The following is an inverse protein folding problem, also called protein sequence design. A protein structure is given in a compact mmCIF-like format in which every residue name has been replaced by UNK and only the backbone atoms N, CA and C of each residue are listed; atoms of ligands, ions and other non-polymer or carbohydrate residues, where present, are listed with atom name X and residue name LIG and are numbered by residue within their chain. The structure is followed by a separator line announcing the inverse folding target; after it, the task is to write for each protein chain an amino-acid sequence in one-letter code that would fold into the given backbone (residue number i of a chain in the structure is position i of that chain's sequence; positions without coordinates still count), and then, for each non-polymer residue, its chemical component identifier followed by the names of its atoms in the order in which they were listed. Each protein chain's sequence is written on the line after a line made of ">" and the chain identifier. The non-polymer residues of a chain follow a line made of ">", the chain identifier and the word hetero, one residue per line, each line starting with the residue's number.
data_IF_580627318008
#
_entry.id   IF_580627318008
#
_cell.length_a   1.000
_cell.length_b   1.000
_cell.length_c   1.000
_cell.angle_alpha   90.00
_cell.angle_beta   90.00
_cell.angle_gamma   90.00
#
_symmetry.space_group_name_H-M   'P 1'
#
loop_
_entity.id
_entity.type
_entity.pdbx_description
1 polymer ?
#
# COMPACT_ATOMS: atom_id res chain seq x y z
N UNK A 1 17.68 12.01 -29.57
CA UNK A 1 18.35 12.59 -28.60
C UNK A 1 16.77 14.12 -28.38
N UNK A 2 16.27 14.19 -27.22
CA UNK A 2 15.46 15.53 -26.85
C UNK A 2 16.52 16.69 -26.94
N UNK A 3 16.06 17.84 -27.51
CA UNK A 3 16.70 19.03 -27.39
C UNK A 3 16.66 19.63 -25.92
N UNK A 4 18.10 20.39 -25.44
CA UNK A 4 18.19 20.63 -24.19
C UNK A 4 16.96 22.29 -24.06
N UNK A 5 16.71 22.44 -23.08
CA UNK A 5 15.94 23.63 -22.96
C UNK A 5 17.38 24.67 -22.54
N UNK A 6 17.38 26.12 -22.98
CA UNK A 6 18.18 27.29 -22.52
C UNK A 6 18.77 26.87 -21.24
N UNK A 7 17.83 26.29 -19.96
CA UNK A 7 18.21 26.64 -19.02
C UNK A 7 19.10 25.45 -18.27
N UNK A 8 18.54 24.05 -19.40
CA UNK A 8 19.48 23.18 -19.21
C UNK A 8 20.72 23.07 -19.69
N UNK A 9 21.14 23.87 -20.88
CA UNK A 9 22.25 24.11 -21.85
C UNK A 9 23.35 24.96 -20.63
N UNK A 10 22.59 26.17 -20.37
CA UNK A 10 23.03 27.21 -19.29
C UNK A 10 23.74 26.21 -18.28
N UNK A 11 23.15 25.68 -17.35
CA UNK A 11 23.28 24.32 -16.32
C UNK A 11 24.25 23.14 -16.72
N UNK A 12 24.32 22.77 -18.09
CA UNK A 12 25.43 22.07 -18.36
C UNK A 12 26.98 22.95 -18.54
N UNK A 13 26.66 24.03 -19.41
CA UNK A 13 28.06 24.29 -19.42
C UNK A 13 28.62 25.35 -18.31
N UNK A 14 27.90 25.46 -16.81
CA UNK A 14 28.09 25.69 -15.70
C UNK A 14 29.32 24.30 -15.10
N UNK A 15 28.27 23.45 -15.14
CA UNK A 15 28.97 21.69 -14.72
C UNK A 15 30.37 21.89 -15.31
N UNK A 16 30.57 21.87 -17.39
CA UNK A 16 31.20 21.39 -17.83
C UNK A 16 32.43 22.49 -17.31
N UNK A 17 32.48 23.50 -16.90
CA UNK A 17 33.84 24.27 -16.29
C UNK A 17 34.45 23.88 -14.87
N UNK A 18 33.04 23.12 -14.84
CA UNK A 18 33.47 22.58 -13.15
C UNK A 18 34.55 21.31 -13.12
N UNK A 19 34.59 20.35 -14.14
CA UNK A 19 34.06 19.03 -14.67
C UNK A 19 35.76 18.82 -15.00
N UNK A 20 36.36 19.82 -15.88
CA UNK A 20 37.75 20.08 -15.64
C UNK A 20 38.66 19.41 -14.69
N UNK A 21 38.38 19.19 -13.59
CA UNK A 21 38.89 18.18 -12.64
C UNK A 21 38.42 17.02 -12.47
N UNK A 22 37.99 16.80 -13.41
CA UNK A 22 37.09 14.82 -13.27
C UNK A 22 38.29 14.22 -13.42
N UNK A 23 38.71 12.90 -12.80
CA UNK A 23 39.42 11.81 -13.42
C UNK A 23 38.20 11.39 -15.08
N UNK A 24 38.90 10.16 -15.36
CA UNK A 24 38.62 9.19 -16.21
C UNK A 24 37.50 8.73 -15.39
N UNK A 25 35.88 8.36 -16.06
CA UNK A 25 34.93 7.43 -15.82
C UNK A 25 35.37 6.28 -15.39
N UNK A 26 35.10 6.17 -14.40
CA UNK A 26 35.28 4.42 -13.67
C UNK A 26 34.30 3.59 -14.17
N UNK A 27 32.87 4.35 -14.27
CA UNK A 27 31.66 3.69 -14.83
C UNK A 27 31.31 4.40 -15.68
N UNK A 28 30.46 3.44 -17.29
CA UNK A 28 29.79 4.14 -18.17
C UNK A 28 27.97 3.85 -18.13
N UNK A 29 27.07 4.92 -18.10
CA UNK A 29 25.70 4.94 -18.14
C UNK A 29 25.14 4.68 -19.26
N UNK A 30 24.61 3.99 -19.65
CA UNK A 30 23.48 4.67 -20.62
C UNK A 30 22.29 5.16 -20.69
N UNK A 31 21.84 6.33 -21.54
CA UNK A 31 20.50 6.31 -21.78
C UNK A 31 19.05 5.40 -21.48
N UNK A 32 18.83 5.87 -20.33
CA UNK A 32 17.73 4.71 -19.74
C UNK A 32 18.26 4.08 -18.69
N UNK A 33 19.32 4.22 -18.48
CA UNK A 33 19.61 2.99 -17.23
C UNK A 33 19.25 4.15 -15.71
N UNK A 34 19.29 3.18 -14.68
CA UNK A 34 18.85 3.53 -13.43
C UNK A 34 20.30 3.64 -12.73
N UNK A 35 20.52 4.83 -12.05
CA UNK A 35 21.98 4.91 -11.54
C UNK A 35 21.74 5.50 -9.84
N UNK A 36 22.28 5.61 -9.05
CA UNK A 36 22.34 6.06 -7.63
C UNK A 36 23.28 6.87 -7.26
N UNK A 37 22.39 8.14 -7.09
CA UNK A 37 23.43 9.24 -6.73
C UNK A 37 22.89 10.08 -5.48
N UNK A 38 24.36 9.91 -4.71
CA UNK A 38 24.09 10.20 -3.23
C UNK A 38 23.72 9.36 -2.39
N UNK A 39 22.56 9.38 -1.56
CA UNK A 39 22.00 8.19 -0.87
C UNK A 39 20.65 8.12 -1.08
N UNK A 40 20.32 8.68 -2.12
CA UNK A 40 19.19 8.61 -2.34
C UNK A 40 17.88 7.66 -3.45
N UNK A 41 16.83 7.63 -3.58
CA UNK A 41 16.17 7.14 -4.78
C UNK A 41 17.25 6.73 -6.05
N UNK A 42 16.56 5.80 -6.80
CA UNK A 42 17.50 5.50 -7.91
C UNK A 42 16.87 6.66 -8.84
N UNK A 43 17.84 7.33 -10.00
CA UNK A 43 17.33 8.27 -11.08
C UNK A 43 17.64 7.48 -12.22
N UNK A 44 16.71 8.24 -13.37
CA UNK A 44 17.31 7.76 -14.46
C UNK A 44 18.44 8.72 -15.46
N UNK A 45 19.20 8.31 -16.05
CA UNK A 45 20.10 8.85 -16.59
C UNK A 45 19.19 9.17 -17.97
N UNK A 46 19.42 10.52 -18.55
CA UNK A 46 18.60 10.82 -19.59
C UNK A 46 19.61 11.72 -20.57
N UNK A 47 20.56 11.71 -20.29
CA UNK A 47 21.52 12.46 -21.03
C UNK A 47 23.14 12.61 -20.35
N UNK A 48 24.05 12.29 -21.65
CA UNK A 48 25.56 11.78 -21.33
C UNK A 48 25.96 12.93 -22.12
N UNK A 49 27.17 13.29 -22.02
CA UNK A 49 28.10 14.18 -22.12
C UNK A 49 29.33 13.84 -23.31
N UNK A 50 29.60 14.09 -24.53
CA UNK A 50 30.51 13.58 -25.09
C UNK A 50 31.60 12.51 -24.28
N UNK A 51 32.03 13.13 -23.82
CA UNK A 51 33.11 12.96 -23.31
C UNK A 51 32.88 12.15 -22.22
N UNK A 52 31.46 11.55 -21.80
CA UNK A 52 30.88 10.84 -20.61
C UNK A 52 31.10 11.56 -19.44
N UNK A 53 31.40 12.60 -19.01
CA UNK A 53 31.96 12.71 -17.64
C UNK A 53 30.66 13.41 -17.22
N UNK A 54 29.57 13.69 -17.99
CA UNK A 54 28.60 14.32 -17.00
C UNK A 54 27.25 13.65 -17.89
N UNK A 55 26.79 13.65 -16.59
CA UNK A 55 24.89 13.22 -17.30
C UNK A 55 23.89 13.92 -16.59
N UNK A 56 22.54 13.76 -16.95
CA UNK A 56 21.82 14.72 -16.92
C UNK A 56 21.07 13.61 -16.21
N UNK A 57 20.83 13.61 -15.10
CA UNK A 57 19.44 12.55 -14.30
C UNK A 57 18.17 13.13 -14.13
N UNK A 58 17.24 12.56 -13.78
CA UNK A 58 15.53 12.67 -13.22
C UNK A 58 15.16 11.85 -12.12
N UNK A 59 14.60 12.72 -11.58
CA UNK A 59 13.81 11.71 -10.63
C UNK A 59 12.69 11.49 -10.74
N UNK A 60 12.17 10.55 -10.63
CA UNK A 60 10.69 9.42 -10.82
C UNK A 60 10.21 10.30 -12.32
N UNK A 61 9.24 11.23 -12.13
CA UNK A 61 8.27 11.79 -13.11
C UNK A 61 8.65 12.86 -13.74
N UNK A 62 9.70 13.02 -12.81
CA UNK A 62 10.19 14.84 -12.94
C UNK A 62 10.66 14.74 -14.73
N UNK A 63 9.81 15.85 -15.35
CA UNK A 63 10.21 16.31 -16.75
C UNK A 63 12.19 17.36 -16.24
N UNK A 64 12.52 18.05 -15.40
CA UNK A 64 13.52 18.45 -15.67
C UNK A 64 14.85 17.93 -14.91
N UNK A 65 15.49 18.25 -16.08
CA UNK A 65 17.08 17.80 -15.73
C UNK A 65 17.92 17.86 -15.13
N UNK A 66 18.61 17.27 -14.26
CA UNK A 66 19.50 17.84 -13.26
C UNK A 66 20.97 17.17 -13.64
N UNK A 67 21.89 18.04 -14.17
CA UNK A 67 23.08 17.70 -14.14
C UNK A 67 24.34 17.17 -13.48
N UNK A 68 24.79 16.25 -13.32
CA UNK A 68 25.88 15.59 -12.29
C UNK A 68 26.76 15.33 -12.71
N UNK A 69 28.09 15.45 -12.46
CA UNK A 69 29.56 14.22 -12.34
C UNK A 69 29.11 13.50 -12.58
N UNK A 70 29.75 12.28 -13.31
CA UNK A 70 30.21 10.99 -13.64
C UNK A 70 30.29 10.28 -11.75
N UNK A 71 31.17 10.75 -10.99
CA UNK A 71 31.58 10.50 -9.37
C UNK A 71 30.79 10.49 -8.61
N UNK A 72 29.43 11.37 -8.82
CA UNK A 72 27.96 11.35 -8.41
C UNK A 72 27.68 10.25 -8.45
N UNK A 73 27.75 9.54 -9.36
CA UNK A 73 26.91 8.40 -9.85
C UNK A 73 27.75 6.62 -9.32
N UNK A 74 26.65 6.17 -9.12
CA UNK A 74 26.93 4.62 -8.89
C UNK A 74 26.64 3.65 -9.49
N UNK A 75 27.14 2.59 -10.19
CA UNK A 75 25.99 1.45 -10.81
C UNK A 75 25.18 1.40 -9.72
N UNK A 76 23.78 0.83 -9.90
CA UNK A 76 22.90 0.08 -8.85
C UNK A 76 23.62 -1.55 -9.39
N UNK A 77 24.75 -2.10 -8.20
CA UNK A 77 24.98 -2.73 -8.21
C UNK A 77 24.25 -4.42 -8.54
N UNK A 78 24.21 -4.99 -9.81
CA UNK A 78 23.38 -6.26 -9.94
C UNK A 78 23.50 -6.86 -8.96
N UNK A 79 23.20 -6.58 -7.90
CA UNK A 79 22.36 -7.57 -6.74
C UNK A 79 21.28 -7.32 -6.35
N UNK A 80 20.06 -7.79 -7.84
CA UNK A 80 18.83 -7.84 -7.72
C UNK A 80 18.34 -6.28 -7.93
N UNK A 81 18.03 -6.02 -9.34
CA UNK A 81 17.26 -4.61 -9.64
C UNK A 81 16.20 -4.32 -9.28
N UNK A 82 15.28 -5.45 -8.91
CA UNK A 82 14.42 -5.80 -8.56
C UNK A 82 13.93 -5.32 -6.85
N UNK A 83 13.18 -4.14 -7.03
CA UNK A 83 13.23 -3.44 -5.59
C UNK A 83 12.46 -4.84 -4.87
N UNK A 84 13.12 -5.20 -3.65
CA UNK A 84 12.57 -6.26 -2.80
C UNK A 84 10.81 -5.61 -2.52
N UNK A 85 11.02 -4.47 -1.88
CA UNK A 85 9.55 -4.02 -2.03
C UNK A 85 9.08 -3.57 -3.19
N UNK A 86 7.41 -3.79 -3.10
CA UNK A 86 6.87 -3.46 -4.16
C UNK A 86 5.96 -2.08 -3.72
N UNK A 87 6.69 -1.36 -5.21
CA UNK A 87 6.46 0.18 -5.30
C UNK A 87 4.63 0.43 -5.27
N UNK A 88 4.45 -0.35 -5.73
CA UNK A 88 2.93 -0.72 -6.39
C UNK A 88 2.04 -0.61 -5.51
N UNK A 89 2.85 -1.27 -3.95
CA UNK A 89 1.50 -1.59 -3.34
C UNK A 89 2.33 -0.96 -1.95
N UNK A 90 1.20 0.24 -1.24
CA UNK A 90 1.02 0.74 -0.07
C UNK A 90 0.04 1.18 0.68
N UNK A 91 0.60 0.06 1.97
CA UNK A 91 -1.02 -0.16 2.93
C UNK A 91 -0.35 1.22 3.71
N UNK A 92 -0.99 2.58 4.03
CA UNK A 92 -1.46 3.06 5.26
C UNK A 92 -1.96 3.28 6.60
N UNK A 93 -1.46 2.42 7.48
CA UNK A 93 -2.09 2.10 8.76
C UNK A 93 -2.36 3.37 9.87
N UNK A 94 -3.69 3.00 10.37
CA UNK A 94 -4.03 4.50 11.24
C UNK A 94 -5.14 3.47 12.17
N UNK A 95 -4.68 4.40 13.43
CA UNK A 95 -5.85 3.77 14.45
C UNK A 95 -6.96 4.22 14.68
N UNK A 96 -8.11 3.59 14.49
CA UNK A 96 -9.37 3.89 14.37
C UNK A 96 -10.34 3.64 15.15
N UNK A 97 -10.82 4.44 15.47
CA UNK A 97 -12.28 3.87 16.73
C UNK A 97 -13.27 2.99 15.97
N UNK A 98 -13.79 1.77 16.64
CA UNK A 98 -15.20 1.19 15.88
C UNK A 98 -15.74 2.37 15.63
N UNK A 99 -16.50 3.18 16.33
CA UNK A 99 -17.22 4.28 15.72
C UNK A 99 -16.90 4.73 14.07
N UNK A 100 -15.51 5.43 13.98
CA UNK A 100 -14.88 5.74 12.30
C UNK A 100 -15.02 4.49 11.69
N UNK A 101 -15.35 3.15 11.89
CA UNK A 101 -15.19 2.43 11.29
C UNK A 101 -16.86 2.20 10.35
N UNK A 102 -17.69 2.05 11.76
CA UNK A 102 -19.17 2.35 11.84
C UNK A 102 -19.28 3.72 10.90
N UNK A 103 -18.91 4.45 11.03
CA UNK A 103 -19.15 5.85 9.95
C UNK A 103 -18.61 6.28 8.81
N UNK A 104 -17.77 5.00 8.83
CA UNK A 104 -17.28 4.76 6.89
C UNK A 104 -18.00 3.71 6.40
N UNK A 105 -18.60 2.59 7.07
CA UNK A 105 -19.57 1.90 7.06
C UNK A 105 -20.81 2.21 6.23
N UNK A 106 -21.39 2.96 6.99
CA UNK A 106 -23.01 3.63 6.67
C UNK A 106 -22.97 4.62 5.75
N UNK A 107 -21.94 5.41 5.44
CA UNK A 107 -21.54 6.78 5.10
C UNK A 107 -21.40 6.69 3.93
N UNK A 108 -19.78 6.00 3.37
CA UNK A 108 -18.95 5.79 2.49
C UNK A 108 -18.95 4.41 1.94
N UNK A 109 -19.86 3.78 2.74
CA UNK A 109 -20.30 2.22 1.88
C UNK A 109 -18.99 1.82 2.13
N UNK A 110 -18.98 0.16 2.47
CA UNK A 110 -17.60 -0.66 2.86
C UNK A 110 -18.72 -2.19 1.60
N UNK A 111 -18.36 -2.11 0.54
CA UNK A 111 -18.24 -3.48 -0.08
C UNK A 111 -18.17 -4.43 0.83
N UNK A 112 -18.63 -5.55 1.51
CA UNK A 112 -18.45 -7.02 1.92
C UNK A 112 -17.97 -8.06 1.47
N UNK A 113 -18.36 -7.92 0.19
CA UNK A 113 -18.84 -9.03 -0.80
C UNK A 113 -17.68 -9.22 -1.77
N UNK A 114 -16.97 -8.50 -2.07
CA UNK A 114 -16.02 -8.33 -2.99
C UNK A 114 -16.02 -9.94 -3.74
N UNK A 115 -15.45 -10.08 -4.96
CA UNK A 115 -15.34 -11.59 -5.76
C UNK A 115 -14.23 -12.19 -5.34
N UNK A 116 -13.42 -11.41 -4.94
CA UNK A 116 -12.26 -12.75 -4.01
C UNK A 116 -12.43 -13.01 -3.08
N UNK A 117 -13.52 -12.49 -2.00
CA UNK A 117 -13.86 -12.99 -0.84
C UNK A 117 -14.62 -14.36 -0.74
N UNK A 118 -14.28 -14.76 0.86
CA UNK A 118 -15.07 -15.96 1.22
C UNK A 118 -16.50 -15.50 1.86
N UNK A 119 -17.19 -16.11 1.52
CA UNK A 119 -18.53 -15.90 2.81
C UNK A 119 -18.26 -15.71 4.27
N UNK A 120 -19.10 -15.08 4.62
CA UNK A 120 -19.05 -15.03 6.28
C UNK A 120 -19.46 -16.35 6.80
N UNK A 121 -18.31 -17.15 7.70
CA UNK A 121 -18.59 -17.86 8.34
C UNK A 121 -18.17 -18.29 9.46
N UNK A 122 -18.40 -17.09 10.30
CA UNK A 122 -18.03 -17.07 12.04
C UNK A 122 -19.32 -17.59 12.36
N UNK A 123 -19.43 -18.65 13.38
CA UNK A 123 -20.43 -18.91 14.04
C UNK A 123 -20.77 -18.02 15.51
N UNK A 124 -21.89 -17.56 15.95
CA UNK A 124 -21.92 -16.58 17.04
C UNK A 124 -21.13 -16.70 18.42
N UNK A 125 -20.63 -18.04 18.46
CA UNK A 125 -18.83 -18.06 19.54
C UNK A 125 -18.42 -17.46 19.07
N UNK A 126 -17.59 -17.69 17.87
CA UNK A 126 -16.51 -16.81 17.48
C UNK A 126 -16.65 -15.19 17.81
N UNK A 127 -17.82 -14.51 17.56
CA UNK A 127 -18.56 -13.38 17.47
C UNK A 127 -18.04 -12.69 19.04
N UNK A 128 -18.56 -13.78 19.82
CA UNK A 128 -18.61 -13.56 21.52
C UNK A 128 -17.25 -13.16 22.00
N UNK A 129 -16.57 -14.53 21.26
CA UNK A 129 -14.80 -14.07 21.85
C UNK A 129 -14.09 -12.52 21.31
N UNK A 130 -14.32 -12.14 20.15
CA UNK A 130 -14.06 -11.30 19.30
C UNK A 130 -14.71 -10.07 20.40
N UNK A 131 -16.21 -9.83 20.66
CA UNK A 131 -16.41 -8.84 21.71
C UNK A 131 -15.87 -9.22 23.10
N UNK A 132 -15.51 -10.34 23.53
CA UNK A 132 -14.66 -10.42 24.64
C UNK A 132 -13.28 -10.07 24.82
N UNK A 133 -13.04 -9.93 23.33
CA UNK A 133 -11.69 -9.28 23.39
C UNK A 133 -11.54 -7.51 23.60
N UNK A 134 -12.45 -6.97 22.66
CA UNK A 134 -12.69 -5.72 22.97
C UNK A 134 -13.17 -5.17 24.46
N UNK A 135 -13.88 -5.67 25.35
CA UNK A 135 -14.26 -5.26 26.64
C UNK A 135 -12.88 -6.08 27.87
N UNK A 136 -12.10 -6.84 27.10
CA UNK A 136 -10.99 -7.13 27.90
C UNK A 136 -9.93 -6.11 27.59
N UNK A 137 -9.81 -5.46 26.60
CA UNK A 137 -8.46 -4.39 25.25
C UNK A 137 -7.54 -5.25 25.21
N UNK A 138 -8.01 -6.58 24.01
CA UNK A 138 -7.42 -7.55 23.70
C UNK A 138 -6.84 -7.04 22.50
N UNK A 139 -6.14 -7.30 21.66
CA UNK A 139 -5.80 -7.06 20.00
C UNK A 139 -6.44 -7.53 19.31
N UNK A 140 -7.73 -7.03 18.49
CA UNK A 140 -8.66 -7.90 17.50
C UNK A 140 -7.80 -8.35 16.21
N UNK A 141 -6.42 -7.90 15.84
CA UNK A 141 -6.00 -7.93 14.86
C UNK A 141 -6.51 -6.64 13.67
N UNK A 142 -6.44 -6.67 12.69
CA UNK A 142 -6.04 -5.63 11.63
C UNK A 142 -7.45 -5.59 10.55
N UNK A 143 -7.82 -4.41 10.11
CA UNK A 143 -9.00 -4.62 8.76
C UNK A 143 -8.08 -3.95 8.02
N UNK A 144 -8.15 -4.15 6.77
CA UNK A 144 -7.67 -3.70 5.55
C UNK A 144 -8.65 -3.20 4.72
N UNK A 145 -8.87 -2.13 4.27
CA UNK A 145 -10.00 -1.20 3.54
C UNK A 145 -9.20 -0.86 2.11
N UNK A 146 -9.53 -1.25 0.35
CA UNK A 146 -8.78 -0.92 -0.27
C UNK A 146 -10.38 0.72 -0.47
N UNK A 147 -9.57 1.64 -0.70
CA UNK A 147 -10.46 2.56 -1.45
C UNK A 147 -10.75 2.55 -3.08
N UNK A 148 -11.93 2.65 -3.27
CA UNK A 148 -12.57 2.80 -4.42
C UNK A 148 -12.73 3.89 -5.15
N UNK A 149 -12.42 4.61 -6.75
CA UNK A 149 -12.84 5.66 -6.93
C UNK A 149 -13.96 5.94 -7.53
N UNK A 150 -14.82 4.93 -8.02
CA UNK A 150 -16.00 4.77 -8.43
C UNK A 150 -17.05 3.69 -8.45
N UNK A 151 -18.20 4.06 -8.27
CA UNK A 151 -18.86 2.87 -8.05
C UNK A 151 -19.97 2.87 -7.17
N UNK A 152 -20.62 2.18 -6.28
CA UNK A 152 -21.84 2.56 -4.94
C UNK A 152 -20.84 2.44 -3.74
N UNK A 153 -19.81 1.87 -3.85
CA UNK A 153 -18.96 1.77 -2.19
C UNK A 153 -17.81 2.71 -2.42
N UNK A 154 -17.58 3.40 -1.31
CA UNK A 154 -15.92 4.17 -1.08
C UNK A 154 -15.15 3.26 -0.84
N UNK A 155 -15.52 1.92 -0.79
CA UNK A 155 -14.39 1.07 0.37
C UNK A 155 -14.58 -0.29 -0.16
N UNK A 156 -13.81 -1.55 -0.22
CA UNK A 156 -14.33 -3.04 -0.28
C UNK A 156 -13.05 -3.45 0.98
N UNK A 157 -13.90 -4.35 1.10
CA UNK A 157 -12.68 -4.86 2.45
C UNK A 157 -11.85 -6.09 1.85
N UNK A 158 -10.10 -5.54 2.13
CA UNK A 158 -9.53 -6.91 2.00
C UNK A 158 -9.02 -7.79 3.15
N UNK A 159 -9.20 -7.70 4.02
CA UNK A 159 -9.10 -8.47 5.42
C UNK A 159 -9.87 -7.75 6.26
N UNK A 160 -10.22 -8.46 7.41
CA UNK A 160 -11.30 -8.49 8.25
C UNK A 160 -12.10 -8.22 8.18
N UNK A 161 -12.68 -8.89 7.31
CA UNK A 161 -14.26 -9.43 6.63
C UNK A 161 -14.94 -9.91 7.76
N UNK A 162 -14.76 -11.07 8.35
CA UNK A 162 -15.36 -11.74 9.73
C UNK A 162 -15.18 -10.98 11.03
N UNK A 163 -14.39 -10.20 11.40
CA UNK A 163 -14.19 -8.98 12.18
C UNK A 163 -14.99 -8.15 12.08
N UNK A 164 -14.98 -6.96 11.05
CA UNK A 164 -15.52 -5.81 10.21
C UNK A 164 -17.26 -6.29 11.03
N UNK A 165 -17.69 -7.62 10.40
CA UNK A 165 -19.03 -7.93 9.85
C UNK A 165 -19.24 -8.36 11.67
N UNK A 166 -18.49 -8.88 12.65
CA UNK A 166 -19.34 -8.93 13.84
C UNK A 166 -19.45 -7.90 14.78
N UNK A 167 -18.48 -7.40 14.34
CA UNK A 167 -18.61 -5.44 15.03
C UNK A 167 -20.07 -5.02 14.93
N UNK A 168 -20.07 -4.73 13.31
CA UNK A 168 -21.36 -4.47 13.10
C UNK A 168 -23.03 -4.90 13.11
N UNK A 169 -22.75 -6.27 13.31
CA UNK A 169 -24.08 -7.41 14.04
C UNK A 169 -24.16 -6.67 15.18
N UNK A 170 -22.66 -7.14 16.47
CA UNK A 170 -23.28 -6.73 17.84
C UNK A 170 -23.87 -5.08 17.92
N UNK A 171 -23.44 -4.20 17.27
CA UNK A 171 -23.77 -2.73 17.05
C UNK A 171 -25.34 -2.77 16.80
N UNK A 172 -25.51 -3.29 15.89
CA UNK A 172 -27.03 -3.53 15.18
C UNK A 172 -27.69 -4.52 16.12
N UNK A 173 -27.39 -4.84 17.10
CA UNK A 173 -28.20 -5.97 18.13
C UNK A 173 -28.40 -7.35 17.21
N UNK A 174 -27.78 -7.76 16.44
CA UNK A 174 -28.32 -8.67 15.72
C UNK A 174 -27.62 -10.14 16.84
N UNK A 175 -26.51 -10.09 17.94
CA UNK A 175 -26.53 -11.37 18.94
C UNK A 175 -25.85 -10.59 19.99
N UNK A 176 -26.35 -11.12 21.10
CA UNK A 176 -26.10 -10.84 22.27
C UNK A 176 -24.33 -11.77 22.88
N UNK A 177 -23.80 -10.66 23.56
CA UNK A 177 -22.48 -10.71 24.06
C UNK A 177 -22.92 -11.17 26.05
N UNK A 178 -22.75 -12.55 26.55
CA UNK A 178 -22.91 -12.71 27.91
C UNK A 178 -24.24 -12.30 28.22
N UNK A 179 -24.95 -13.05 27.28
CA UNK A 179 -26.48 -12.49 27.02
C UNK A 179 -27.30 -10.74 26.90
N UNK A 180 -26.48 -9.95 26.97
CA UNK A 180 -26.45 -8.45 26.74
C UNK A 180 -26.44 -8.14 24.77
N UNK A 181 -27.36 -7.40 24.59
CA UNK A 181 -27.31 -7.30 23.21
C UNK A 181 -26.72 -5.22 23.53
N UNK A 182 -26.12 -5.04 22.09
CA UNK A 182 -25.53 -3.77 22.25
C UNK A 182 -26.23 -2.85 23.02
N UNK A 183 -27.66 -2.41 22.69
CA UNK A 183 -28.31 -1.33 23.38
C UNK A 183 -28.78 -2.32 24.94
N UNK A 184 -28.61 -3.22 25.26
CA UNK A 184 -28.90 -3.64 26.96
C UNK A 184 -27.46 -2.64 27.62
N UNK A 185 -26.60 -3.00 27.02
CA UNK A 185 -25.29 -2.23 27.87
C UNK A 185 -25.38 -1.17 28.52
N UNK A 186 -24.36 -1.13 29.65
CA UNK A 186 -24.72 0.42 30.12
C UNK A 186 -23.95 1.41 29.29
N UNK A 187 -24.34 2.67 29.65
CA UNK A 187 -23.50 3.72 28.52
C UNK A 187 -22.17 3.84 28.56
N UNK A 188 -21.38 3.34 29.55
CA UNK A 188 -20.16 3.05 29.72
C UNK A 188 -19.55 2.71 29.20
N UNK A 189 -20.28 0.94 29.08
CA UNK A 189 -19.67 -0.19 28.05
C UNK A 189 -19.89 0.11 26.99
N UNK A 190 -21.01 0.97 25.87
CA UNK A 190 -21.34 1.00 25.05
C UNK A 190 -20.48 2.48 24.13
N UNK A 191 -20.14 3.25 25.58
CA UNK A 191 -18.80 4.46 24.83
C UNK A 191 -17.31 3.23 24.90
N UNK A 192 -17.16 2.75 25.31
CA UNK A 192 -16.04 1.66 25.77
C UNK A 192 -15.63 0.91 24.24
N UNK A 193 -17.23 0.01 23.92
CA UNK A 193 -17.21 -0.22 22.76
C UNK A 193 -17.05 0.58 21.24
N UNK A 194 -17.36 1.36 20.78
CA UNK A 194 -17.29 2.18 20.34
C UNK A 194 -16.34 3.42 20.20
N UNK A 195 -15.44 3.61 21.35
CA UNK A 195 -14.24 4.24 21.60
C UNK A 195 -12.94 3.12 21.15
N UNK A 196 -13.29 1.92 21.18
CA UNK A 196 -12.03 0.71 21.55
C UNK A 196 -11.72 1.06 19.59
N UNK A 197 -9.91 1.09 19.77
CA UNK A 197 -8.96 0.90 19.07
C UNK A 197 -8.83 -0.07 18.21
N UNK A 198 -9.27 -0.12 16.58
CA UNK A 198 -8.38 -1.10 15.65
C UNK A 198 -7.47 -0.34 15.07
N UNK A 199 -6.62 -0.93 14.25
CA UNK A 199 -5.74 -0.83 13.60
C UNK A 199 -6.36 -0.89 11.92
N UNK A 200 -6.54 0.16 11.26
CA UNK A 200 -6.91 -0.40 9.91
C UNK A 200 -6.29 0.31 8.55
N UNK A 201 -5.91 -0.83 8.37
CA UNK A 201 -5.18 -0.16 6.24
C UNK A 201 -5.74 -0.02 5.43
N UNK A 202 -5.27 1.26 4.93
CA UNK A 202 -5.84 1.23 3.86
C UNK A 202 -5.25 1.56 2.32
N UNK A 203 -5.39 0.84 1.52
CA UNK A 203 -4.81 0.97 0.25
C UNK A 203 -5.96 2.13 -0.77
N UNK A 204 -4.85 2.31 -1.36
CA UNK A 204 -5.40 3.89 -2.30
C UNK A 204 -5.02 3.65 -3.70
N UNK A 205 -5.30 3.70 -4.80
CA UNK A 205 -4.91 4.19 -6.45
C UNK A 205 -4.30 2.65 -6.67
N UNK A 206 -4.87 1.58 -6.88
CA UNK A 206 -4.90 0.52 -7.27
C UNK A 206 -5.49 -0.19 -7.99
N UNK A 207 -4.92 -0.80 -8.90
CA UNK A 207 -6.02 -2.18 -10.36
C UNK A 207 -6.24 -3.18 -9.01
N UNK A 208 -7.31 -3.81 -9.38
CA UNK A 208 -7.91 -5.66 -9.46
C UNK A 208 -6.48 -5.86 -9.15
N UNK A 209 -5.32 -6.33 -10.32
CA UNK A 209 -4.54 -7.32 -10.25
C UNK A 209 -3.90 -7.13 -8.69
N UNK A 210 -3.19 -5.99 -8.43
CA UNK A 210 -2.50 -5.87 -7.57
C UNK A 210 -3.30 -5.43 -6.13
N UNK A 211 -4.73 -5.60 -6.19
CA UNK A 211 -5.66 -6.01 -4.74
C UNK A 211 -5.14 -7.33 -4.65
N UNK A 212 -5.66 -8.44 -5.83
CA UNK A 212 -5.77 -10.06 -5.72
C UNK A 212 -4.13 -10.22 -5.35
N UNK A 213 -3.16 -9.99 -5.48
CA UNK A 213 -1.64 -9.84 -5.34
C UNK A 213 -2.07 -9.37 -3.35
N UNK A 214 -2.36 -8.64 -3.10
CA UNK A 214 -2.67 -8.48 -1.82
C UNK A 214 -3.10 -9.39 -0.68
N UNK A 215 -4.54 -9.66 -1.13
CA UNK A 215 -5.30 -10.63 -1.03
C UNK A 215 -4.46 -11.56 -0.28
N UNK A 216 -3.75 -12.59 -1.82
CA UNK A 216 -3.05 -13.92 -1.40
C UNK A 216 -1.80 -13.36 -0.62
N UNK A 217 -1.13 -12.23 -0.39
CA UNK A 217 -0.19 -12.43 0.57
C UNK A 217 -0.42 -12.19 1.58
N UNK A 218 -1.87 -11.65 2.16
CA UNK A 218 -2.01 -11.36 3.73
C UNK A 218 -2.52 -13.08 4.25
N UNK A 219 -3.30 -13.80 2.65
CA UNK A 219 -3.61 -14.83 3.29
C UNK A 219 -2.60 -16.12 3.41
N UNK A 220 -1.48 -15.83 2.79
CA UNK A 220 -0.39 -16.86 2.56
C UNK A 220 0.24 -17.06 4.41
N UNK A 221 0.11 -16.23 4.94
CA UNK A 221 0.95 -16.41 5.89
C UNK A 221 0.13 -17.12 7.54
N UNK A 222 -0.94 -16.80 7.39
CA UNK A 222 -2.07 -17.17 8.04
C UNK A 222 -2.88 -18.73 8.06
N UNK A 223 -3.47 -19.52 8.85
CA UNK A 223 -3.53 -20.76 8.81
C UNK A 223 -5.23 -20.79 8.37
N UNK A 224 -5.60 -19.79 8.48
CA UNK A 224 -7.09 -19.88 8.45
C UNK A 224 -7.97 -19.38 7.23
N UNK A 225 -7.38 -19.67 5.75
CA UNK A 225 -7.77 -20.23 4.62
C UNK A 225 -7.60 -21.05 3.86
N UNK A 226 -9.02 -21.67 3.31
CA UNK A 226 -9.31 -23.07 2.50
C UNK A 226 -8.38 -22.46 1.55
N UNK A 227 -7.31 -23.84 1.30
CA UNK A 227 -6.84 -24.09 -0.05
C UNK A 227 -7.47 -23.44 -1.36
N UNK A 228 -8.51 -24.23 -1.17
CA UNK A 228 -9.48 -24.05 -2.53
C UNK A 228 -9.71 -22.48 -2.91
N UNK A 229 -10.35 -21.78 -1.94
CA UNK A 229 -10.35 -20.42 -2.11
C UNK A 229 -9.09 -19.61 -2.63
N UNK A 230 -7.99 -19.94 -2.09
CA UNK A 230 -6.65 -18.90 -2.40
C UNK A 230 -6.40 -19.90 -3.98
N UNK A 231 -6.63 -20.73 -4.35
CA UNK A 231 -6.69 -21.59 -5.77
C UNK A 231 -7.84 -20.87 -6.86
N UNK A 232 -8.85 -20.31 -6.12
CA UNK A 232 -9.76 -19.31 -6.93
C UNK A 232 -9.13 -18.22 -7.05
N UNK A 233 -8.69 -17.25 -6.26
CA UNK A 233 -7.92 -16.37 -6.44
C UNK A 233 -6.58 -16.18 -7.04
N UNK A 234 -6.16 -17.14 -6.98
CA UNK A 234 -4.82 -17.16 -8.04
C UNK A 234 -5.01 -17.19 -9.87
N UNK A 235 -6.28 -18.31 -10.07
CA UNK A 235 -7.41 -18.14 -11.39
C UNK A 235 -7.38 -17.02 -11.95
N UNK A 236 -7.85 -16.13 -10.71
CA UNK A 236 -8.52 -14.78 -11.14
C UNK A 236 -7.29 -14.06 -11.56
N UNK A 237 -6.76 -13.92 -10.92
CA UNK A 237 -4.88 -13.45 -11.30
C UNK A 237 -4.33 -14.02 -12.43
N UNK A 238 -4.25 -14.93 -12.81
CA UNK A 238 -3.89 -14.97 -13.99
C UNK A 238 -4.31 -14.54 -15.49
N UNK A 239 -6.03 -14.56 -15.08
CA UNK A 239 -6.62 -13.88 -15.92
C UNK A 239 -6.49 -12.35 -16.23
N UNK A 240 -6.17 -11.66 -15.65
CA UNK A 240 -6.13 -10.51 -15.30
C UNK A 240 -4.52 -9.72 -16.86
N UNK A 241 -4.35 -10.42 -17.89
CA UNK A 241 -3.21 -10.12 -18.76
C UNK A 241 -3.02 -8.53 -18.99
#
# INVERSE_FOLDING_TARGET
>A
MRKLTQREEFELEQIKKESVYYNNPTYEFEIGSYVRYGYNEPVTVNYISDDKKIYGIKYGKSNNLQFVGWQDLRPIESGNTDFIRNKDMKIDFNNNQIDGLLTTYYHSGINMNPDYQRDYVWETKDKELLIDSIFNNIEIGKIVLVRLLYGDYGYEILDGKQRLNALLEFYENRFPYKGYYYNDLSRADQIHFIHYVVSVGYITYTNKKTILKYFLMLNRTGKTMDKTQLDKVEKMLERIR
#
